data_IF_470116852642
#
_entry.id   IF_470116852642
#
_cell.length_a   1.000
_cell.length_b   1.000
_cell.length_c   1.000
_cell.angle_alpha   90.00
_cell.angle_beta   90.00
_cell.angle_gamma   90.00
#
_symmetry.space_group_name_H-M   'P 1'
#
loop_
_entity.id
_entity.type
_entity.pdbx_description
1 polymer ?
#
# COMPACT_ATOMS: atom_id res chain seq x y z
N UNK A 1 27.74 -5.70 7.27
CA UNK A 1 27.02 -5.26 8.27
C UNK A 1 26.51 -4.22 9.18
N UNK A 2 25.32 -3.89 8.43
CA UNK A 2 24.43 -2.21 8.74
C UNK A 2 23.93 -3.03 9.74
N UNK A 3 23.65 -2.01 11.22
CA UNK A 3 22.66 -2.38 11.94
C UNK A 3 21.72 -1.31 11.98
N UNK A 4 20.82 -1.88 11.33
CA UNK A 4 19.11 -1.36 11.53
C UNK A 4 18.90 -0.55 12.72
N UNK A 5 18.83 0.17 13.41
CA UNK A 5 18.18 1.16 14.35
C UNK A 5 16.88 1.45 14.04
N UNK A 6 15.83 0.78 14.70
CA UNK A 6 14.13 0.77 14.02
C UNK A 6 14.47 2.75 15.00
N UNK A 7 14.76 3.13 13.91
CA UNK A 7 14.37 5.33 14.28
C UNK A 7 13.15 5.65 13.57
N UNK A 8 11.95 5.43 14.18
CA UNK A 8 10.66 6.09 13.43
C UNK A 8 11.43 7.62 13.17
N UNK A 9 11.61 8.39 12.08
CA UNK A 9 11.21 9.26 11.74
C UNK A 9 12.03 10.13 10.70
N UNK A 10 12.85 9.18 9.89
CA UNK A 10 12.99 9.48 7.99
C UNK A 10 13.23 8.22 7.06
N UNK A 11 12.20 8.23 6.56
CA UNK A 11 11.73 7.45 5.48
C UNK A 11 12.88 6.78 4.97
N UNK A 12 14.08 5.42 4.75
CA UNK A 12 14.76 4.93 4.31
C UNK A 12 14.46 5.22 2.81
N UNK A 13 15.42 5.70 2.41
CA UNK A 13 15.35 6.03 0.24
C UNK A 13 16.21 4.58 -0.30
N UNK A 14 15.39 4.11 -1.16
CA UNK A 14 16.37 3.13 -1.84
C UNK A 14 16.12 3.27 -2.86
N UNK A 15 16.57 2.67 -4.27
CA UNK A 15 16.24 1.90 -5.34
C UNK A 15 16.47 0.36 -5.47
N UNK A 16 16.28 -0.40 -4.51
CA UNK A 16 16.22 -1.93 -4.12
C UNK A 16 15.22 -2.20 -4.27
N UNK A 17 14.48 -3.22 -4.89
CA UNK A 17 13.48 -3.76 -4.34
C UNK A 17 13.46 -5.09 -3.58
N UNK A 18 14.49 -5.43 -3.82
CA UNK A 18 15.38 -6.70 -2.51
C UNK A 18 14.92 -6.38 -1.04
N UNK A 19 15.99 -4.68 -0.85
CA UNK A 19 15.60 -4.27 0.46
C UNK A 19 14.23 -3.70 0.91
N UNK A 20 13.19 -3.61 -0.07
CA UNK A 20 12.05 -3.41 0.36
C UNK A 20 11.33 -4.63 0.55
N UNK A 21 11.44 -5.88 -0.28
CA UNK A 21 10.86 -6.91 0.22
C UNK A 21 11.40 -7.54 1.61
N UNK A 22 13.21 -7.37 2.16
CA UNK A 22 13.92 -7.79 3.37
C UNK A 22 12.99 -6.94 4.59
N UNK A 23 12.57 -5.95 3.99
CA UNK A 23 12.17 -4.97 5.26
C UNK A 23 10.74 -5.22 5.36
N UNK A 24 9.77 -5.92 4.55
CA UNK A 24 8.37 -6.39 4.57
C UNK A 24 8.19 -7.79 5.34
N UNK A 25 9.36 -8.21 5.03
CA UNK A 25 9.47 -9.95 5.36
C UNK A 25 10.01 -9.94 6.99
N UNK A 26 10.65 -9.09 7.05
CA UNK A 26 11.15 -8.87 8.67
C UNK A 26 9.97 -8.32 9.55
N UNK A 27 8.95 -7.70 8.74
CA UNK A 27 7.89 -6.84 9.57
C UNK A 27 6.92 -7.92 9.49
N UNK A 28 6.58 -8.60 8.56
CA UNK A 28 5.64 -9.88 8.84
C UNK A 28 6.20 -10.68 10.15
N UNK A 29 7.53 -11.35 10.16
CA UNK A 29 8.02 -12.02 10.67
C UNK A 29 7.88 -11.59 12.27
N UNK A 30 7.89 -10.30 12.71
CA UNK A 30 8.13 -9.84 13.70
C UNK A 30 6.44 -9.27 14.37
N UNK A 31 5.66 -9.52 13.54
CA UNK A 31 4.35 -9.57 13.82
C UNK A 31 3.62 -11.03 13.93
N UNK A 32 4.27 -12.24 13.09
CA UNK A 32 3.63 -13.74 13.44
C UNK A 32 4.78 -14.02 13.70
N UNK A 33 5.89 -14.09 14.48
CA UNK A 33 6.82 -15.38 15.62
C UNK A 33 6.54 -14.69 16.41
N UNK A 34 6.13 -15.60 17.41
CA UNK A 34 6.14 -15.33 18.81
C UNK A 34 7.56 -14.89 19.18
N UNK A 35 7.21 -13.18 20.29
CA UNK A 35 9.18 -13.02 20.83
C UNK A 35 9.74 -14.65 21.63
N UNK A 36 11.35 -14.56 21.57
CA UNK A 36 11.90 -15.45 21.93
C UNK A 36 12.93 -14.50 23.35
N UNK A 37 13.12 -15.43 24.08
CA UNK A 37 14.38 -15.25 25.13
C UNK A 37 15.84 -15.07 25.04
N UNK A 38 16.32 -14.49 25.04
CA UNK A 38 18.00 -14.31 25.38
C UNK A 38 18.57 -15.56 24.98
N UNK A 39 17.77 -17.22 24.46
CA UNK A 39 18.51 -18.32 24.72
C UNK A 39 17.79 -18.28 22.89
N UNK A 40 16.69 -17.42 22.10
CA UNK A 40 16.59 -18.02 21.24
C UNK A 40 14.97 -18.52 21.43
N UNK A 41 14.52 -19.28 22.37
CA UNK A 41 13.51 -20.21 22.77
C UNK A 41 12.02 -19.31 22.84
N UNK A 42 10.88 -19.80 21.83
CA UNK A 42 9.84 -18.81 22.13
C UNK A 42 9.22 -18.77 23.73
N UNK A 43 9.21 -17.03 23.62
CA UNK A 43 8.37 -17.25 25.30
C UNK A 43 7.11 -17.76 24.99
N UNK A 44 6.67 -18.29 26.08
CA UNK A 44 5.06 -18.88 25.96
C UNK A 44 3.81 -17.56 25.97
N UNK A 45 3.72 -17.25 24.61
CA UNK A 45 2.56 -16.07 24.54
C UNK A 45 1.33 -16.81 24.37
N UNK A 46 0.34 -17.30 25.89
CA UNK A 46 -1.18 -17.50 25.54
C UNK A 46 -1.99 -16.16 25.08
N UNK A 47 -0.72 -14.58 24.66
CA UNK A 47 -2.24 -13.84 24.32
C UNK A 47 -1.85 -13.48 23.08
N UNK A 48 -1.39 -14.35 22.16
CA UNK A 48 -2.03 -14.06 20.91
C UNK A 48 -3.18 -15.04 20.20
N UNK A 49 -4.38 -15.22 21.09
CA UNK A 49 -4.98 -16.61 21.05
C UNK A 49 -6.02 -15.54 19.86
N UNK A 50 -5.88 -14.13 19.34
CA UNK A 50 -6.59 -13.45 18.09
C UNK A 50 -6.33 -13.81 17.17
N UNK A 51 -6.72 -14.40 15.96
CA UNK A 51 -6.82 -14.64 14.97
C UNK A 51 -5.80 -13.39 14.41
N UNK A 52 -4.63 -13.76 13.68
CA UNK A 52 -3.30 -12.99 13.41
C UNK A 52 -4.24 -12.28 12.16
N UNK A 53 -3.81 -10.85 12.59
CA UNK A 53 -4.50 -9.57 11.61
C UNK A 53 -3.26 -9.64 10.48
N UNK A 54 -4.14 -9.23 9.32
CA UNK A 54 -3.27 -9.09 8.20
C UNK A 54 -2.28 -7.89 8.24
N UNK A 55 -0.75 -8.44 7.60
CA UNK A 55 -0.12 -7.40 7.92
C UNK A 55 -0.59 -6.10 6.84
N UNK A 56 -1.07 -5.03 6.50
CA UNK A 56 -0.91 -4.17 5.14
C UNK A 56 0.02 -3.30 5.49
N UNK A 57 -0.08 -3.45 3.85
CA UNK A 57 1.32 -2.98 3.20
C UNK A 57 0.98 -1.44 2.19
N UNK A 58 0.94 -0.55 2.68
CA UNK A 58 0.46 0.61 1.25
C UNK A 58 1.09 1.06 0.64
N UNK A 59 1.11 0.72 -0.73
CA UNK A 59 2.39 1.54 -1.46
C UNK A 59 1.97 2.82 -2.69
N UNK A 60 2.40 3.52 -1.85
CA UNK A 60 1.73 5.33 -2.43
C UNK A 60 2.84 5.95 -3.28
N UNK A 61 1.99 7.08 -4.16
CA UNK A 61 2.88 8.09 -5.33
C UNK A 61 2.11 8.19 -6.14
N UNK A 62 2.51 9.49 -6.65
CA UNK A 62 1.63 9.47 -7.62
C UNK A 62 1.51 9.11 -9.35
N UNK A 63 0.61 9.30 -9.82
CA UNK A 63 0.39 8.24 -11.31
C UNK A 63 1.61 8.54 -11.61
N UNK A 64 1.40 7.04 -12.45
CA UNK A 64 3.26 7.01 -13.19
C UNK A 64 4.50 6.49 -12.34
N UNK A 65 4.60 6.61 -11.38
CA UNK A 65 5.51 6.32 -10.64
C UNK A 65 6.39 5.20 -10.37
N UNK A 66 5.46 4.28 -11.03
CA UNK A 66 5.81 2.89 -10.72
C UNK A 66 5.18 2.00 -9.74
N UNK A 67 3.63 2.70 -8.98
CA UNK A 67 3.02 1.68 -7.58
C UNK A 67 3.25 -0.14 -8.01
N UNK A 68 2.51 -0.03 -9.03
CA UNK A 68 1.74 -1.26 -9.96
C UNK A 68 2.74 -1.90 -9.99
N UNK A 69 3.98 -2.01 -10.90
CA UNK A 69 5.32 -2.19 -10.99
C UNK A 69 5.39 -3.04 -9.42
N UNK A 70 5.57 -2.44 -8.45
CA UNK A 70 6.17 -2.71 -7.38
C UNK A 70 5.42 -3.29 -6.58
N UNK A 71 4.07 -3.30 -6.59
CA UNK A 71 3.33 -4.08 -6.15
C UNK A 71 3.08 -5.51 -6.50
N UNK A 72 3.57 -5.75 -7.86
CA UNK A 72 3.54 -6.74 -8.64
C UNK A 72 4.58 -8.03 -8.24
N UNK A 73 5.73 -6.92 -8.19
CA UNK A 73 6.97 -7.59 -7.47
C UNK A 73 7.38 -8.27 -6.31
N UNK A 74 6.52 -7.39 -5.39
CA UNK A 74 6.54 -7.88 -3.79
C UNK A 74 5.58 -8.96 -3.53
N UNK A 75 4.10 -9.03 -4.24
CA UNK A 75 3.07 -10.03 -4.41
C UNK A 75 3.88 -11.34 -5.12
N UNK A 76 4.64 -11.62 -5.58
CA UNK A 76 5.53 -12.21 -6.71
C UNK A 76 6.38 -12.94 -5.34
N UNK A 77 7.23 -12.22 -5.12
CA UNK A 77 8.19 -12.47 -3.91
C UNK A 77 7.80 -13.24 -2.61
N UNK A 78 6.44 -12.34 -2.17
CA UNK A 78 5.65 -12.63 -0.80
C UNK A 78 5.40 -14.21 -0.93
N UNK A 79 4.31 -14.26 -2.16
CA UNK A 79 4.11 -16.10 -2.63
C UNK A 79 4.50 -16.62 -3.04
N UNK A 80 5.57 -16.45 -3.68
CA UNK A 80 7.29 -17.48 -3.14
C UNK A 80 8.00 -17.79 -2.05
N UNK A 81 7.50 -17.30 -1.05
CA UNK A 81 8.05 -17.70 0.43
C UNK A 81 6.61 -18.70 0.93
N UNK A 82 5.68 -18.69 0.41
CA UNK A 82 4.42 -19.23 0.58
C UNK A 82 3.75 -17.98 1.46
N UNK A 83 3.46 -17.30 1.57
CA UNK A 83 2.56 -16.54 1.82
C UNK A 83 1.52 -15.84 1.24
N UNK A 84 0.33 -16.14 1.62
CA UNK A 84 -1.09 -15.63 0.67
C UNK A 84 -0.72 -14.40 1.03
N UNK A 85 -1.00 -13.21 -0.46
CA UNK A 85 -1.22 -12.01 -0.63
C UNK A 85 -2.54 -11.65 -1.05
N UNK A 86 -3.25 -10.85 -0.86
CA UNK A 86 -4.07 -10.04 -1.90
C UNK A 86 -3.57 -9.06 -2.18
N UNK A 87 -3.75 -8.87 -2.96
CA UNK A 87 -3.14 -6.85 -3.56
C UNK A 87 -4.92 -6.54 -4.08
N UNK A 88 -4.45 -5.10 -3.80
CA UNK A 88 -6.16 -3.86 -3.69
C UNK A 88 -5.65 -3.17 -4.30
N UNK A 89 -5.68 -2.39 -5.28
CA UNK A 89 -5.81 -1.38 -6.53
C UNK A 89 -6.71 -0.60 -6.22
N UNK A 90 -5.89 0.48 -5.48
CA UNK A 90 -7.08 1.93 -5.43
C UNK A 90 -7.80 2.93 -6.69
N UNK A 91 -7.45 2.27 -8.02
CA UNK A 91 -7.65 2.74 -8.95
C UNK A 91 -9.28 2.31 -9.12
N UNK A 92 -9.49 1.10 -8.45
CA UNK A 92 -10.31 0.33 -8.51
C UNK A 92 -11.64 0.68 -7.82
N UNK A 93 -11.40 1.78 -6.52
CA UNK A 93 -12.57 2.50 -5.65
C UNK A 93 -12.78 3.83 -6.26
N UNK A 94 -11.94 4.52 -6.59
CA UNK A 94 -12.22 6.11 -6.97
C UNK A 94 -13.37 5.95 -7.76
N UNK A 95 -14.39 6.96 -6.97
CA UNK A 95 -15.39 7.12 -8.30
C UNK A 95 -15.33 8.43 -9.51
N UNK A 96 -14.73 7.72 -10.30
CA UNK A 96 -14.65 8.55 -11.20
C UNK A 96 -13.42 9.36 -11.21
N UNK A 97 -13.04 10.48 -12.21
CA UNK A 97 -12.03 11.49 -12.60
C UNK A 97 -11.91 12.21 -11.36
N UNK A 98 -12.60 12.83 -10.43
CA UNK A 98 -12.84 13.27 -9.65
C UNK A 98 -12.71 12.94 -8.33
N UNK A 99 -13.03 11.62 -7.82
CA UNK A 99 -13.02 10.89 -6.54
C UNK A 99 -12.14 10.43 -5.75
N UNK A 100 -10.66 11.02 -5.96
CA UNK A 100 -9.62 10.78 -5.86
C UNK A 100 -9.45 10.83 -4.00
N UNK A 101 -10.21 11.55 -3.64
CA UNK A 101 -10.71 12.27 -1.89
C UNK A 101 -11.34 11.16 -1.21
N UNK A 102 -12.46 10.89 -1.93
CA UNK A 102 -13.32 9.98 -1.51
C UNK A 102 -13.23 8.30 -1.73
N UNK A 103 -12.07 7.65 -2.59
CA UNK A 103 -11.71 6.82 -2.65
C UNK A 103 -10.50 6.35 -1.45
N UNK A 104 -10.15 7.65 -1.32
CA UNK A 104 -8.90 7.54 0.20
C UNK A 104 -9.60 7.68 0.98
N UNK A 105 -10.79 8.10 1.20
CA UNK A 105 -11.59 8.38 2.61
C UNK A 105 -11.85 6.64 2.79
N UNK A 106 -12.92 5.99 1.61
CA UNK A 106 -13.29 4.45 1.31
C UNK A 106 -12.23 3.76 2.15
N UNK A 107 -10.76 3.81 1.62
CA UNK A 107 -10.01 3.06 1.79
C UNK A 107 -9.18 3.30 3.65
N UNK A 108 -9.28 4.33 3.80
CA UNK A 108 -8.91 4.68 5.24
C UNK A 108 -10.56 3.64 6.18
N UNK A 109 -11.25 3.65 5.85
CA UNK A 109 -12.64 3.12 6.51
C UNK A 109 -12.27 1.33 6.60
N UNK A 110 -11.77 0.87 5.10
CA UNK A 110 -11.55 -0.54 5.35
C UNK A 110 -10.13 -0.67 5.88
N UNK A 111 -9.38 -0.33 5.68
CA UNK A 111 -8.11 -0.48 6.35
C UNK A 111 -8.15 -0.44 7.62
N UNK A 112 -8.61 0.42 8.71
CA UNK A 112 -8.84 0.13 9.63
C UNK A 112 -9.60 -0.93 10.11
N UNK A 113 -10.86 -1.14 9.49
CA UNK A 113 -11.98 -2.23 9.76
C UNK A 113 -10.99 -3.77 9.61
N UNK A 114 -10.06 -3.75 8.94
CA UNK A 114 -8.99 -5.01 8.81
C UNK A 114 -8.21 -4.77 9.89
N UNK A 115 -7.29 -3.86 10.23
CA UNK A 115 -6.63 -3.42 11.32
C UNK A 115 -7.15 -3.77 12.98
N UNK A 116 -8.62 -3.71 12.55
CA UNK A 116 -9.56 -4.18 14.25
C UNK A 116 -9.85 -5.29 13.97
N UNK A 117 -9.29 -6.20 13.12
CA UNK A 117 -10.29 -7.93 12.62
C UNK A 117 -11.27 -8.07 12.28
N UNK A 118 -11.85 -7.23 12.02
CA UNK A 118 -12.95 -6.70 10.82
C UNK A 118 -13.45 -6.91 9.86
N UNK A 119 -14.26 -7.86 9.45
CA UNK A 119 -14.46 -7.65 7.40
C UNK A 119 -14.96 -5.91 7.24
N UNK A 120 -14.42 -6.16 5.75
CA UNK A 120 -14.98 -4.60 4.98
C UNK A 120 -14.99 -5.01 3.71
N UNK A 121 -16.54 -4.11 3.31
CA UNK A 121 -16.77 -4.13 2.25
C UNK A 121 -16.37 -2.67 0.92
N UNK A 122 -16.23 -2.97 -0.16
CA UNK A 122 -16.28 -1.52 -1.00
C UNK A 122 -16.62 -1.79 -2.46
N UNK A 123 -17.51 -0.79 -2.99
CA UNK A 123 -18.04 -1.14 -4.39
C UNK A 123 -16.71 -0.50 -5.41
N UNK A 124 -16.74 -1.66 -6.06
CA UNK A 124 -15.97 -1.14 -7.26
C UNK A 124 -16.30 -0.08 -8.16
N UNK A 125 -15.72 0.50 -8.76
CA UNK A 125 -16.03 1.68 -9.85
C UNK A 125 -15.82 1.40 -11.44
N UNK A 126 -16.83 0.76 -12.16
CA UNK A 126 -16.82 0.88 -13.27
C UNK A 126 -16.23 2.02 -14.57
N UNK A 127 -15.10 1.86 -14.45
CA UNK A 127 -14.32 3.44 -15.20
C UNK A 127 -15.00 3.32 -17.08
N UNK A 128 -15.92 2.32 -17.43
CA UNK A 128 -16.46 2.03 -18.74
C UNK A 128 -17.80 2.64 -18.90
N UNK A 129 -18.29 1.99 -17.48
CA UNK A 129 -19.85 2.41 -17.63
C UNK A 129 -19.61 3.70 -16.69
N UNK A 130 -18.95 4.55 -15.86
CA UNK A 130 -18.78 5.54 -15.20
C UNK A 130 -19.97 5.47 -13.87
N UNK A 131 -19.84 4.32 -13.58
CA UNK A 131 -20.77 4.07 -12.61
C UNK A 131 -20.14 2.90 -11.57
N UNK A 132 -20.94 2.63 -10.32
CA UNK A 132 -20.78 1.48 -9.46
C UNK A 132 -21.10 0.61 -9.57
N UNK A 133 -19.87 -0.41 -9.56
CA UNK A 133 -19.71 -1.95 -9.97
C UNK A 133 -20.12 -2.86 -9.06
N UNK A 134 -19.28 -4.29 -8.80
CA UNK A 134 -19.73 -5.55 -7.99
C UNK A 134 -19.26 -4.74 -6.80
N UNK A 135 -19.95 -5.42 -5.53
CA UNK A 135 -19.31 -4.82 -4.52
C UNK A 135 -18.52 -6.24 -3.46
N UNK A 136 -17.45 -5.95 -3.02
CA UNK A 136 -16.29 -6.95 -2.82
C UNK A 136 -16.30 -6.75 -1.32
N UNK A 137 -16.00 -7.80 -0.63
CA UNK A 137 -15.21 -7.78 0.61
C UNK A 137 -13.70 -8.41 1.11
N UNK A 138 -13.36 -7.96 1.88
CA UNK A 138 -12.31 -8.43 2.77
C UNK A 138 -12.58 -9.25 4.06
N UNK A 139 -12.25 -10.26 4.27
CA UNK A 139 -12.27 -10.83 5.18
C UNK A 139 -11.32 -11.07 5.98
N UNK A 140 -10.23 -10.32 7.01
CA UNK A 140 -9.05 -9.87 7.45
C UNK A 140 -8.39 -11.61 8.05
N UNK A 141 -9.86 -12.58 8.78
CA UNK A 141 -9.80 -13.66 9.12
C UNK A 141 -8.81 -14.90 7.53
N UNK A 142 -9.16 -14.31 6.15
CA UNK A 142 -8.45 -15.48 5.06
C UNK A 142 -7.56 -14.39 4.91
N UNK A 143 -7.14 -13.83 4.81
CA UNK A 143 -6.17 -12.51 4.59
C UNK A 143 -4.56 -12.69 5.37
N UNK A 144 -3.50 -12.95 4.91
CA UNK A 144 -2.10 -13.02 5.35
C UNK A 144 -1.48 -11.43 5.51
N UNK A 145 -1.52 -11.06 4.24
CA UNK A 145 -0.45 -9.97 3.91
C UNK A 145 -1.58 -9.17 2.94
N UNK A 146 -1.82 -8.07 2.70
CA UNK A 146 -2.97 -7.30 2.03
C UNK A 146 -1.37 -6.06 1.80
N UNK A 147 -1.79 -5.57 0.02
CA UNK A 147 -0.82 -4.95 -0.66
C UNK A 147 -1.99 -3.76 -0.78
N UNK A 148 -2.43 -2.37 -0.32
CA UNK A 148 -3.04 -1.71 -0.88
C UNK A 148 -2.37 -0.53 -1.48
N UNK A 149 -2.07 -0.81 -3.31
CA UNK A 149 -2.01 0.26 -3.96
C UNK A 149 -2.39 1.50 -4.88
N UNK A 150 -2.10 2.46 -4.43
CA UNK A 150 -2.75 3.87 -5.85
C UNK A 150 -2.18 5.11 -4.55
N UNK A 151 -3.12 6.30 -5.58
CA UNK A 151 -2.58 7.57 -4.77
C UNK A 151 -3.63 7.33 -3.30
N UNK A 152 -2.58 7.98 -2.29
CA UNK A 152 -3.69 7.73 -0.78
C UNK A 152 -3.71 6.28 -0.38
N UNK A 153 -2.75 5.59 -0.93
CA UNK A 153 -2.52 4.30 0.48
C UNK A 153 -2.12 4.17 1.22
N UNK A 154 -0.85 4.99 1.67
CA UNK A 154 -0.86 5.33 2.78
C UNK A 154 -1.22 6.07 3.80
N UNK A 155 -2.35 7.02 3.19
CA UNK A 155 -2.96 7.58 4.16
C UNK A 155 -4.07 6.57 4.97
N UNK A 156 -4.08 5.21 4.50
CA UNK A 156 -4.93 4.36 5.49
C UNK A 156 -3.88 3.83 6.45
N UNK A 157 -4.66 3.03 7.04
CA UNK A 157 -3.86 2.47 8.66
C UNK A 157 -3.28 1.03 7.72
N UNK A 158 -1.87 1.67 7.97
CA UNK A 158 -0.81 0.66 7.23
C UNK A 158 0.08 -0.36 8.45
N UNK A 159 0.56 -1.24 8.49
CA UNK A 159 2.30 -1.67 9.25
C UNK A 159 3.25 -0.97 8.19
N UNK A 160 3.32 -0.91 6.75
CA UNK A 160 4.21 -0.98 6.38
C UNK A 160 3.65 0.35 5.44
N UNK A 161 4.51 1.82 4.74
CA UNK A 161 4.10 2.70 4.27
C UNK A 161 5.71 2.69 3.47
N UNK A 162 4.87 2.70 2.21
CA UNK A 162 6.55 2.77 1.05
C UNK A 162 5.48 3.73 0.20
N UNK A 163 6.95 4.88 -0.33
CA UNK A 163 6.22 5.93 -0.76
C UNK A 163 7.36 5.64 -1.83
N UNK A 164 6.40 5.91 -3.28
CA UNK A 164 7.43 5.71 -4.72
C UNK A 164 7.27 6.91 -5.58
N UNK A 165 8.71 7.07 -5.53
CA UNK A 165 8.71 8.33 -6.14
C UNK A 165 9.84 8.29 -7.35
N UNK A 166 9.04 9.11 -8.43
CA UNK A 166 9.78 9.55 -9.94
C UNK A 166 9.52 10.78 -10.66
N UNK A 167 10.67 11.14 -11.48
CA UNK A 167 10.54 12.81 -12.04
C UNK A 167 9.39 12.94 -12.68
N UNK A 168 8.68 13.74 -12.68
CA UNK A 168 7.58 14.39 -13.13
C UNK A 168 7.56 14.12 -15.18
N UNK A 169 8.30 14.25 -15.84
CA UNK A 169 8.39 13.92 -17.14
C UNK A 169 8.29 12.76 -17.31
N UNK A 170 9.14 11.44 -16.72
CA UNK A 170 8.68 9.95 -16.69
C UNK A 170 7.86 9.89 -16.06
N UNK A 171 7.41 9.94 -15.18
CA UNK A 171 5.74 9.71 -14.49
C UNK A 171 4.89 10.21 -15.63
N UNK A 172 4.83 11.37 -16.28
CA UNK A 172 3.71 11.60 -17.22
C UNK A 172 3.87 10.45 -18.57
N UNK A 173 4.96 10.49 -19.30
CA UNK A 173 5.57 9.00 -20.04
C UNK A 173 5.24 7.93 -20.30
N UNK A 174 5.17 7.65 -18.75
CA UNK A 174 4.65 6.22 -18.27
C UNK A 174 3.29 6.24 -18.02
N UNK A 175 2.56 6.92 -17.99
CA UNK A 175 0.76 7.32 -18.00
C UNK A 175 0.44 6.79 -18.99
N UNK A 176 0.97 8.21 -19.69
CA UNK A 176 0.60 8.39 -21.35
C UNK A 176 0.95 7.01 -22.30
N UNK A 177 1.69 6.28 -22.50
CA UNK A 177 2.59 5.17 -22.55
C UNK A 177 1.17 3.96 -22.34
N UNK A 178 0.99 3.71 -21.05
CA UNK A 178 -0.15 2.93 -20.41
C UNK A 178 -1.52 2.93 -20.93
N UNK A 179 -1.47 4.62 -21.06
CA UNK A 179 -3.25 4.91 -20.61
C UNK A 179 -4.05 5.47 -21.96
N UNK A 180 -2.89 5.70 -22.73
CA UNK A 180 -2.96 6.70 -23.93
C UNK A 180 -3.99 7.90 -23.85
N UNK A 181 -4.89 8.46 -24.97
CA UNK A 181 -5.66 8.86 -25.06
C UNK A 181 -7.05 9.31 -23.73
N UNK A 182 -7.38 8.42 -23.54
CA UNK A 182 -8.07 7.95 -22.23
C UNK A 182 -7.63 8.73 -20.99
N UNK A 183 -6.12 9.21 -20.43
CA UNK A 183 -6.10 9.41 -19.65
C UNK A 183 -5.46 11.06 -19.58
N UNK A 184 -4.92 11.19 -20.83
CA UNK A 184 -4.14 12.64 -21.47
C UNK A 184 -5.11 13.62 -20.69
N UNK A 185 -6.73 13.40 -21.18
CA UNK A 185 -7.46 14.80 -20.87
C UNK A 185 -7.33 15.17 -19.35
N UNK A 186 -7.28 14.10 -18.74
CA UNK A 186 -7.51 14.27 -17.02
C UNK A 186 -5.76 14.60 -15.94
N UNK A 187 -4.60 14.39 -16.90
CA UNK A 187 -3.98 14.30 -16.26
C UNK A 187 -3.82 15.60 -15.24
N UNK A 188 -3.79 16.97 -15.89
CA UNK A 188 -3.90 18.13 -15.24
C UNK A 188 -4.60 18.08 -13.78
N UNK A 189 -6.33 17.75 -14.28
CA UNK A 189 -6.99 17.71 -13.14
C UNK A 189 -6.82 16.24 -12.18
N UNK A 190 -6.40 15.18 -12.63
CA UNK A 190 -5.78 14.20 -11.87
C UNK A 190 -4.92 14.77 -10.67
N UNK A 191 -3.42 15.71 -11.53
CA UNK A 191 -2.49 15.78 -10.82
C UNK A 191 -2.75 16.95 -9.49
N UNK A 192 -3.87 17.66 -9.68
CA UNK A 192 -3.55 19.04 -8.88
C UNK A 192 -4.71 17.94 -7.68
N UNK A 193 -5.93 16.84 -8.08
CA UNK A 193 -5.95 16.22 -6.93
C UNK A 193 -4.67 15.70 -5.89
N UNK A 194 -4.03 15.46 -6.76
CA UNK A 194 -2.84 14.53 -6.20
C UNK A 194 -2.28 15.32 -5.39
N UNK A 195 -2.24 16.55 -5.48
CA UNK A 195 -1.25 17.77 -4.88
C UNK A 195 -1.95 18.23 -3.83
N UNK A 196 -3.42 18.03 -4.02
CA UNK A 196 -4.35 18.97 -2.74
C UNK A 196 -4.14 17.67 -1.61
N UNK A 197 -4.04 16.43 -2.35
CA UNK A 197 -4.23 15.31 -1.06
C UNK A 197 -2.56 14.95 -0.05
N UNK A 198 -1.83 14.86 -0.90
CA UNK A 198 -0.52 15.15 -0.71
C UNK A 198 -0.02 16.34 0.27
N UNK A 199 -0.33 17.57 0.40
CA UNK A 199 -0.71 18.61 1.23
C UNK A 199 -1.65 18.17 2.53
N UNK A 200 -2.91 17.83 2.51
CA UNK A 200 -3.54 17.37 3.26
C UNK A 200 -3.43 16.12 4.46
N UNK A 201 -2.70 15.32 3.92
CA UNK A 201 -1.60 14.16 4.61
C UNK A 201 -0.15 14.36 4.78
N UNK A 202 -0.13 15.49 4.10
CA UNK A 202 1.65 15.79 4.54
C UNK A 202 2.12 15.34 5.66
N UNK A 203 1.49 15.26 6.88
CA UNK A 203 2.29 14.38 8.34
C UNK A 203 2.31 13.36 7.93
N UNK A 204 1.40 12.41 7.16
CA UNK A 204 1.53 10.72 7.05
C UNK A 204 2.15 11.13 5.82
N UNK A 205 2.20 10.94 4.96
CA UNK A 205 3.98 11.23 3.72
C UNK A 205 4.97 11.24 4.11
N UNK A 206 5.34 11.98 5.38
CA UNK A 206 6.54 12.30 6.23
C UNK A 206 6.56 10.84 6.69
N UNK A 207 6.18 10.07 7.82
CA UNK A 207 6.11 8.83 7.82
C UNK A 207 6.35 7.78 7.20
N UNK A 208 6.42 8.12 5.69
CA UNK A 208 6.55 6.62 5.24
C UNK A 208 8.15 5.74 5.60
N UNK A 209 8.15 4.61 5.97
CA UNK A 209 8.67 3.94 6.22
C UNK A 209 10.20 3.27 5.44
N UNK A 210 9.73 4.06 3.82
CA UNK A 210 10.30 3.75 2.70
C UNK A 210 10.38 4.40 1.95
N UNK A 211 10.97 5.21 1.01
CA UNK A 211 10.92 5.70 0.22
C UNK A 211 11.55 5.48 -1.23
N UNK A 212 11.06 4.60 -2.39
CA UNK A 212 11.81 4.29 -3.52
C UNK A 212 11.56 4.76 -4.66
N UNK A 213 12.56 5.03 -4.72
CA UNK A 213 13.18 6.07 -6.17
C UNK A 213 13.18 5.04 -7.20
N UNK A 214 12.37 5.57 -8.24
CA UNK A 214 12.37 4.68 -9.72
C UNK A 214 13.16 5.90 -10.40
N UNK A 215 13.79 5.22 -11.51
CA UNK A 215 14.60 5.96 -12.64
C UNK A 215 14.22 5.71 -13.65
#
# INVERSE_FOLDING_TARGET
>A
MGVWSIGFGNGYETNDVEEILEFCLKTYHGLTLPPTDEDGMPLDTNARNDAALPLIIGIDGRSGSGKTRLSGLLEQSLSAEGICVRVLNLDSIYPGWDGLEEGTKTWQEISRNLHKGKPASYREWDWHADAPGPEHTINPAQEIVIICEGVGAIAGTCDVRILVKAPNELRYRRAIDRDGETYRPHWERWAAQEEALFAAYSATYAQADIIYRTA
#
